data_IF_885339612869
#
_entry.id   IF_885339612869
#
_cell.length_a   1.000
_cell.length_b   1.000
_cell.length_c   1.000
_cell.angle_alpha   90.00
_cell.angle_beta   90.00
_cell.angle_gamma   90.00
#
_symmetry.space_group_name_H-M   'P 1'
#
loop_
_entity.id
_entity.type
_entity.pdbx_description
1 polymer ?
#
# COMPACT_ATOMS: atom_id res chain seq x y z
N UNK A 1 -2.56 3.51 14.31
CA UNK A 1 -1.29 2.30 14.11
C UNK A 1 -1.87 2.12 12.68
N UNK A 2 -1.70 1.69 11.71
CA UNK A 2 -1.83 1.74 10.66
C UNK A 2 -1.95 -0.17 10.32
N UNK A 3 -3.06 -0.26 9.84
CA UNK A 3 -2.66 -1.77 8.68
C UNK A 3 -2.67 -1.92 7.61
N UNK A 4 -1.58 -2.33 6.92
CA UNK A 4 -1.81 -2.08 5.43
C UNK A 4 -1.98 -4.00 4.86
N UNK A 5 -2.37 -3.83 3.85
CA UNK A 5 -2.51 -5.32 2.57
C UNK A 5 -2.82 -4.87 1.47
N UNK A 6 -2.41 -5.76 0.51
CA UNK A 6 -2.65 -5.97 -0.85
C UNK A 6 -3.31 -7.21 -1.40
N UNK A 7 -4.17 -6.61 -2.49
CA UNK A 7 -4.94 -7.06 -2.98
C UNK A 7 -5.13 -7.40 -4.53
N UNK A 8 -4.47 -8.56 -5.19
CA UNK A 8 -4.93 -8.84 -6.62
C UNK A 8 -6.82 -8.37 -7.13
N UNK A 9 -6.22 -7.46 -7.81
CA UNK A 9 -8.16 -7.62 -8.93
C UNK A 9 -8.63 -8.42 -9.09
N UNK A 10 -9.74 -9.14 -9.58
CA UNK A 10 -10.37 -9.74 -10.36
C UNK A 10 -10.41 -9.21 -12.23
N UNK A 11 -9.98 -9.80 -12.87
CA UNK A 11 -10.37 -9.29 -14.33
C UNK A 11 -11.62 -8.76 -14.45
N UNK A 12 -11.49 -7.14 -14.84
CA UNK A 12 -12.88 -6.74 -15.12
C UNK A 12 -13.47 -6.51 -16.33
N UNK A 13 -14.86 -6.40 -16.67
CA UNK A 13 -15.44 -6.66 -18.21
C UNK A 13 -14.49 -5.50 -18.80
N UNK A 14 -14.47 -6.38 -19.91
CA UNK A 14 -13.08 -6.20 -21.29
C UNK A 14 -11.75 -6.20 -20.97
N UNK A 15 -11.33 -6.90 -19.76
CA UNK A 15 -9.55 -7.20 -19.37
C UNK A 15 -9.48 -8.05 -19.99
N UNK A 16 -8.54 -8.66 -20.47
CA UNK A 16 -8.03 -10.02 -20.87
C UNK A 16 -7.20 -10.53 -19.63
N UNK A 17 -6.41 -11.67 -19.80
CA UNK A 17 -6.07 -12.58 -18.79
C UNK A 17 -4.19 -11.85 -19.48
N UNK A 18 -4.19 -11.58 -20.73
CA UNK A 18 -2.47 -10.84 -21.49
C UNK A 18 -2.53 -9.58 -20.64
N UNK A 19 -3.17 -8.56 -20.02
CA UNK A 19 -2.79 -7.34 -19.38
C UNK A 19 -2.52 -7.59 -18.14
N UNK A 20 -1.53 -7.04 -17.47
CA UNK A 20 -1.10 -6.91 -15.98
C UNK A 20 -2.48 -6.61 -15.19
N UNK A 21 -2.58 -7.34 -14.39
CA UNK A 21 -3.61 -7.36 -12.80
C UNK A 21 -3.48 -6.14 -12.39
N UNK A 22 -4.26 -5.74 -11.78
CA UNK A 22 -3.46 -4.51 -11.18
C UNK A 22 -4.15 -4.73 -9.47
N UNK A 23 -3.45 -4.11 -8.43
CA UNK A 23 -3.46 -4.42 -6.88
C UNK A 23 -4.24 -3.29 -6.44
N UNK A 24 -5.65 -3.57 -5.52
CA UNK A 24 -5.47 -3.05 -4.49
C UNK A 24 -4.69 -2.61 -3.80
N UNK A 25 -4.28 -1.65 -3.03
CA UNK A 25 -3.53 -1.38 -1.74
C UNK A 25 -4.51 -0.87 -0.87
N UNK A 26 -4.73 -1.22 0.35
CA UNK A 26 -5.31 -1.15 1.30
C UNK A 26 -4.60 -0.45 2.58
N UNK A 27 -5.17 0.02 3.32
CA UNK A 27 -4.71 1.25 4.85
C UNK A 27 -5.82 1.44 5.60
N UNK A 28 -5.77 0.31 6.90
CA UNK A 28 -6.98 1.04 7.99
C UNK A 28 -6.64 1.41 9.33
N UNK A 29 -6.80 2.18 9.59
CA UNK A 29 -6.38 3.07 10.82
C UNK A 29 -6.77 2.32 11.97
N UNK A 30 -6.62 1.33 13.12
CA UNK A 30 -7.11 0.72 14.24
C UNK A 30 -8.23 1.54 15.13
N UNK A 31 -7.83 2.70 15.26
CA UNK A 31 -8.50 3.89 16.26
C UNK A 31 -10.07 4.32 15.67
N UNK A 32 -9.38 5.41 14.44
CA UNK A 32 -10.93 5.64 13.92
C UNK A 32 -11.32 4.87 12.59
N UNK A 33 -10.33 3.93 12.25
CA UNK A 33 -11.21 2.97 11.37
C UNK A 33 -11.63 3.41 9.88
N UNK A 34 -10.52 4.72 9.94
CA UNK A 34 -10.60 5.13 8.77
C UNK A 34 -9.78 4.25 7.47
N UNK A 35 -10.37 4.31 6.74
CA UNK A 35 -9.92 3.35 5.23
C UNK A 35 -9.47 4.20 4.20
N UNK A 36 -7.92 4.01 3.97
CA UNK A 36 -7.08 4.49 2.55
C UNK A 36 -6.94 3.49 1.53
N UNK A 37 -7.45 3.61 0.48
CA UNK A 37 -7.42 2.56 -0.66
C UNK A 37 -6.94 3.56 -2.07
N UNK A 38 -5.58 2.29 -2.38
CA UNK A 38 -5.79 3.02 -4.44
C UNK A 38 -5.28 1.64 -5.23
N UNK A 39 -5.50 1.77 -6.24
CA UNK A 39 -5.75 0.87 -7.48
C UNK A 39 -4.13 1.11 -8.21
N UNK A 40 -2.98 0.28 -7.94
CA UNK A 40 -1.60 0.25 -8.42
C UNK A 40 -1.82 -1.04 -9.54
N UNK A 41 -0.43 -0.54 -10.42
CA UNK A 41 -0.53 -1.42 -11.95
C UNK A 41 0.48 -2.83 -10.96
N UNK A 42 0.96 -2.64 -9.99
CA UNK A 42 1.18 -4.13 -9.79
C UNK A 42 1.54 -4.05 -8.10
N UNK A 43 2.47 -4.86 -7.12
CA UNK A 43 2.51 -5.72 -6.44
C UNK A 43 4.02 -4.81 -6.19
N UNK A 44 4.69 -3.88 -6.21
CA UNK A 44 5.86 -3.83 -6.06
C UNK A 44 6.45 -2.77 -5.19
N UNK A 45 7.71 -2.72 -4.56
CA UNK A 45 8.06 -2.11 -3.62
C UNK A 45 7.87 -0.47 -3.90
N UNK A 46 7.72 -0.08 -5.40
CA UNK A 46 7.17 1.32 -5.84
C UNK A 46 6.00 1.37 -5.82
N UNK A 47 4.93 0.57 -6.04
CA UNK A 47 3.73 0.60 -5.72
C UNK A 47 3.30 1.00 -4.18
N UNK A 48 3.24 0.19 -3.34
CA UNK A 48 3.65 -0.06 -2.06
C UNK A 48 3.73 1.93 -1.22
N UNK A 49 4.99 1.78 -1.87
CA UNK A 49 5.80 3.52 -1.66
C UNK A 49 5.34 4.59 -2.06
N UNK A 50 4.03 4.52 -3.24
CA UNK A 50 3.58 5.40 -3.67
C UNK A 50 2.41 5.69 -2.96
N UNK A 51 1.60 4.32 -2.49
CA UNK A 51 0.18 4.03 -2.21
C UNK A 51 0.26 5.10 -0.10
N UNK A 52 1.55 4.84 0.39
CA UNK A 52 1.77 4.97 1.85
C UNK A 52 2.08 6.78 1.38
N UNK A 53 2.78 7.29 0.09
CA UNK A 53 2.96 8.57 -0.04
C UNK A 53 1.33 8.97 -0.20
N UNK A 54 1.25 8.56 -1.39
CA UNK A 54 0.16 9.72 -2.11
C UNK A 54 -1.42 9.74 -1.29
N UNK A 55 -1.42 8.10 -0.93
CA UNK A 55 -3.06 8.18 -0.59
C UNK A 55 -3.59 7.98 0.72
N UNK A 56 -2.27 7.63 1.33
CA UNK A 56 -2.55 7.56 3.34
C UNK A 56 -1.66 8.80 3.90
N UNK A 57 -0.07 8.98 3.73
CA UNK A 57 0.14 10.02 4.55
C UNK A 57 0.01 11.75 3.83
N UNK A 58 -0.59 11.72 2.18
CA UNK A 58 -1.15 12.88 2.01
C UNK A 58 -2.36 13.36 2.19
N UNK A 59 -3.27 12.27 2.67
CA UNK A 59 -4.84 12.51 2.80
C UNK A 59 -4.63 12.01 4.61
N UNK A 60 -3.79 11.38 5.46
CA UNK A 60 -4.18 11.49 6.77
C UNK A 60 -4.06 12.39 7.51
N UNK A 61 -5.24 13.18 8.28
CA UNK A 61 -5.05 13.84 9.24
C UNK A 61 -4.30 13.74 10.58
N UNK A 62 -3.67 12.69 10.97
CA UNK A 62 -2.87 12.28 11.95
C UNK A 62 -1.73 11.93 11.73
N UNK A 63 -0.87 11.33 12.74
CA UNK A 63 0.27 11.18 12.83
C UNK A 63 0.28 9.29 12.54
N UNK A 64 1.05 8.65 11.55
CA UNK A 64 1.10 7.50 12.08
C UNK A 64 2.67 6.99 12.27
N UNK A 65 1.99 6.40 13.75
CA UNK A 65 3.68 6.10 14.74
C UNK A 65 3.93 4.87 14.35
N UNK A 66 3.08 3.73 13.22
CA UNK A 66 3.13 2.46 13.55
C UNK A 66 2.30 1.74 12.04
N UNK A 67 3.14 1.00 11.35
CA UNK A 67 2.56 0.24 9.96
C UNK A 67 2.82 -1.35 9.75
N UNK A 68 1.73 -1.84 10.40
CA UNK A 68 1.43 -2.97 10.11
C UNK A 68 1.27 -3.54 9.14
N UNK A 69 2.25 -4.90 8.51
CA UNK A 69 1.98 -5.44 7.10
C UNK A 69 1.82 -7.19 7.37
N UNK A 70 1.53 -7.89 6.47
CA UNK A 70 2.18 -8.75 6.25
C UNK A 70 3.57 -8.73 5.98
N UNK A 71 4.64 -10.03 5.80
CA UNK A 71 5.71 -10.55 5.29
C UNK A 71 5.73 -9.97 3.74
N UNK A 72 5.04 -9.44 3.16
CA UNK A 72 4.88 -9.30 1.52
C UNK A 72 6.27 -8.73 0.92
N UNK A 73 6.45 -9.15 0.26
CA UNK A 73 7.89 -8.33 -0.69
C UNK A 73 7.92 -6.61 -0.81
N UNK A 74 6.65 -6.08 -1.13
CA UNK A 74 6.00 -5.18 -1.39
C UNK A 74 5.93 -4.01 0.04
N UNK A 75 6.27 -4.97 1.16
CA UNK A 75 6.42 -3.77 2.35
C UNK A 75 8.21 -4.13 3.13
N UNK A 76 8.27 -5.62 2.91
CA UNK A 76 9.83 -6.23 3.65
C UNK A 76 10.90 -5.86 2.67
N UNK A 77 12.15 -5.31 2.93
CA UNK A 77 13.27 -5.39 2.24
C UNK A 77 14.34 -4.65 3.11
N UNK A 78 15.21 -4.46 2.22
CA UNK A 78 16.19 -3.78 2.84
C UNK A 78 16.52 -1.86 3.67
N UNK A 79 17.34 -1.83 3.94
CA UNK A 79 17.13 0.00 4.34
C UNK A 79 16.54 0.91 2.96
N UNK A 80 17.44 -0.11 1.54
CA UNK A 80 17.14 0.74 0.17
C UNK A 80 15.85 0.28 -0.16
N UNK A 81 15.09 -0.43 0.25
CA UNK A 81 13.81 -0.50 0.02
C UNK A 81 12.51 0.40 0.12
N UNK A 82 12.40 0.79 -1.01
CA UNK A 82 11.58 2.21 -0.85
C UNK A 82 10.05 2.80 0.10
N UNK A 83 9.34 1.41 0.38
CA UNK A 83 8.65 1.32 1.42
C UNK A 83 9.20 1.76 2.68
N UNK A 84 10.34 0.32 3.18
CA UNK A 84 10.72 0.68 4.35
C UNK A 84 11.64 1.48 4.94
N UNK A 85 11.93 2.70 3.07
CA UNK A 85 12.74 3.87 3.50
C UNK A 85 11.84 5.08 4.17
N UNK A 86 10.58 5.01 3.24
CA UNK A 86 9.41 5.77 3.54
C UNK A 86 9.15 5.65 4.96
N UNK A 87 9.15 4.23 6.15
CA UNK A 87 8.76 4.28 7.24
C UNK A 87 9.86 4.83 8.26
N UNK A 88 10.95 4.86 8.00
CA UNK A 88 12.14 5.59 8.78
C UNK A 88 12.37 6.71 8.81
N UNK A 89 11.90 7.90 7.51
CA UNK A 89 12.12 8.84 7.10
C UNK A 89 10.94 9.85 8.15
N UNK A 90 9.81 9.31 8.54
CA UNK A 90 8.94 9.84 9.75
C UNK A 90 9.30 9.32 11.47
#
# INVERSE_FOLDING_TARGET
>A
MLHVDTKGLPLLKNETKQQTRKYLFVGIDDFSRELYAGIYPDKSQFSSAQFLQNDVLAQCPYTITCIYSDNGREYQGTSEHLFVKMKADE
#
